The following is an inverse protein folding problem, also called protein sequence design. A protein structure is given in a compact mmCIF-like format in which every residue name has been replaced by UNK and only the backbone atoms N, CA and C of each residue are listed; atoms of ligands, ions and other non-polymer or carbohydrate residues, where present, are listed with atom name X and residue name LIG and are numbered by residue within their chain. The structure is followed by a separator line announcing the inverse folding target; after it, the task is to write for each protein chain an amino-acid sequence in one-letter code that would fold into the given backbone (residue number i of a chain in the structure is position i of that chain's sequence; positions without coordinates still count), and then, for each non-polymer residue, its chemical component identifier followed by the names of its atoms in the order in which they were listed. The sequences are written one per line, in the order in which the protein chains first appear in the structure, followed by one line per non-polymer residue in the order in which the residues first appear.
data_IF_928274925211
#
_entry.id   IF_928274925211
#
_cell.length_a   1.000
_cell.length_b   1.000
_cell.length_c   1.000
_cell.angle_alpha   90.00
_cell.angle_beta   90.00
_cell.angle_gamma   90.00
#
_symmetry.space_group_name_H-M   'P 1'
#
loop_
_entity.id
_entity.type
_entity.pdbx_description
1 polymer ?
#
# COMPACT_ATOMS: atom_id res chain seq x y z
N UNK A 1 0.60 -17.22 -1.66
CA UNK A 1 -0.21 -16.17 -1.54
C UNK A 1 -0.84 -15.60 -2.61
N UNK A 2 -2.37 -15.44 -3.23
CA UNK A 2 -2.16 -14.37 -4.49
C UNK A 2 -1.91 -13.32 -4.00
N UNK A 3 -1.74 -12.31 -5.33
CA UNK A 3 -1.89 -11.06 -4.73
C UNK A 3 -2.87 -10.41 -4.03
N UNK A 4 -4.28 -10.72 -3.89
CA UNK A 4 -5.56 -9.99 -3.78
C UNK A 4 -5.55 -10.55 -2.00
N UNK A 5 -4.51 -12.15 -1.61
CA UNK A 5 -4.49 -12.00 -0.27
C UNK A 5 -3.17 -11.52 0.17
N UNK A 6 -2.43 -11.29 -0.57
CA UNK A 6 -1.08 -9.99 0.43
C UNK A 6 -1.67 -8.70 0.55
N UNK A 7 -2.48 -7.95 -0.74
CA UNK A 7 -3.40 -6.92 -0.44
C UNK A 7 -4.31 -6.81 0.82
N UNK A 8 -5.12 -7.71 0.88
CA UNK A 8 -5.95 -7.78 2.01
C UNK A 8 -5.25 -7.66 3.33
N UNK A 9 -3.97 -9.01 3.59
CA UNK A 9 -2.98 -8.81 5.10
C UNK A 9 -2.45 -7.64 5.01
N UNK A 10 -1.85 -7.18 3.80
CA UNK A 10 -1.57 -5.98 4.05
C UNK A 10 -2.30 -4.90 4.70
N UNK A 11 -3.52 -4.64 4.26
CA UNK A 11 -4.58 -3.52 4.55
C UNK A 11 -4.81 -3.95 6.11
N UNK A 12 -5.36 -4.99 6.73
CA UNK A 12 -5.00 -5.52 7.86
C UNK A 12 -4.06 -5.25 8.91
N UNK A 13 -2.97 -5.20 8.24
CA UNK A 13 -1.84 -4.90 9.13
C UNK A 13 -1.79 -3.11 9.23
N UNK A 14 -2.01 -2.47 8.01
CA UNK A 14 -2.27 -0.94 8.19
C UNK A 14 -3.26 -0.53 9.20
N UNK A 15 -4.87 -1.22 9.49
CA UNK A 15 -5.44 -0.91 10.07
C UNK A 15 -5.10 -2.09 11.81
N UNK A 16 -4.64 -2.17 11.69
CA UNK A 16 -3.73 -2.49 13.02
C UNK A 16 -2.74 -1.56 13.96
N UNK A 17 -2.06 -0.55 12.90
CA UNK A 17 -1.27 0.52 13.02
C UNK A 17 -2.31 1.46 12.89
N UNK A 18 -3.40 1.61 12.87
CA UNK A 18 -4.56 2.64 13.21
C UNK A 18 -4.40 4.24 11.95
N UNK A 19 -3.79 2.77 10.43
CA UNK A 19 -4.07 4.14 9.45
C UNK A 19 -5.60 4.65 9.13
N UNK A 20 -5.65 5.56 8.49
CA UNK A 20 -7.20 6.48 7.97
C UNK A 20 -7.21 6.38 6.97
N UNK A 21 -6.44 5.88 6.05
CA UNK A 21 -6.88 5.61 4.87
C UNK A 21 -5.22 4.79 4.37
N UNK A 22 -6.36 3.68 3.46
CA UNK A 22 -5.34 2.49 3.17
C UNK A 22 -5.82 2.31 1.38
N UNK A 23 -4.94 3.01 1.00
CA UNK A 23 -5.09 3.28 -0.84
C UNK A 23 -4.43 2.16 -1.46
N UNK A 24 -4.96 1.62 -2.49
CA UNK A 24 -3.97 0.79 -3.61
C UNK A 24 -3.90 1.48 -4.57
N UNK A 25 -2.85 1.95 -4.93
CA UNK A 25 -2.53 2.53 -6.16
C UNK A 25 -1.30 1.88 -7.08
N UNK A 26 -1.15 2.78 -8.51
CA UNK A 26 -0.59 2.21 -8.88
C UNK A 26 -1.06 1.50 -10.28
N UNK A 27 -0.09 0.18 -10.60
CA UNK A 27 -0.49 -0.23 -12.27
C UNK A 27 -1.58 -1.32 -11.70
N UNK A 28 -2.13 -1.86 -10.17
CA UNK A 28 -3.04 -2.96 -9.65
C UNK A 28 -4.10 -2.26 -9.70
N UNK A 29 -3.98 -0.50 -9.33
CA UNK A 29 -5.36 0.31 -8.85
C UNK A 29 -5.74 0.70 -10.77
N UNK A 30 -5.10 0.81 -11.43
CA UNK A 30 -5.52 1.15 -12.96
C UNK A 30 -5.52 0.30 -13.65
N UNK A 31 -5.44 -0.60 -13.34
CA UNK A 31 -5.76 -1.89 -13.89
C UNK A 31 -5.21 -2.43 -15.25
N UNK A 32 -3.87 -2.54 -15.10
CA UNK A 32 -2.69 -2.27 -15.84
C UNK A 32 -1.86 -3.25 -15.44
N UNK A 33 -1.77 -3.79 -14.73
CA UNK A 33 -0.79 -4.48 -13.64
C UNK A 33 -0.61 -6.50 -14.51
N UNK A 34 0.32 -6.72 -14.55
CA UNK A 34 0.76 -7.72 -15.11
C UNK A 34 0.96 -8.85 -14.14
N UNK A 35 0.76 -10.54 -13.70
CA UNK A 35 0.82 -11.12 -12.78
C UNK A 35 1.51 -10.85 -11.65
N UNK A 36 2.52 -10.33 -11.66
CA UNK A 36 4.31 -9.96 -11.22
C UNK A 36 4.33 -8.89 -11.06
N UNK A 37 3.27 -7.86 -11.15
CA UNK A 37 3.63 -6.56 -10.54
C UNK A 37 3.79 -6.22 -9.41
N UNK A 38 4.52 -5.36 -8.92
CA UNK A 38 4.63 -4.85 -7.46
C UNK A 38 3.39 -4.38 -7.11
N UNK A 39 2.92 -4.52 -5.67
CA UNK A 39 1.96 -3.82 -5.09
C UNK A 39 2.16 -2.89 -4.68
N UNK A 40 1.42 -1.49 -4.72
CA UNK A 40 1.93 0.22 -4.20
C UNK A 40 0.58 0.06 -3.30
N UNK A 41 0.66 0.26 -1.92
CA UNK A 41 -0.31 0.85 -1.39
C UNK A 41 0.28 2.33 -0.58
N UNK A 42 -0.42 2.98 -0.71
CA UNK A 42 -0.32 4.30 0.42
C UNK A 42 -1.57 4.57 2.24
N UNK A 43 -0.75 4.74 2.80
CA UNK A 43 -1.67 4.77 3.92
C UNK A 43 -1.21 6.65 4.50
N UNK A 44 -1.97 6.90 5.55
CA UNK A 44 -1.84 8.26 6.36
C UNK A 44 -2.55 7.64 7.39
N UNK A 45 -1.71 8.72 8.62
CA UNK A 45 -2.28 8.54 9.79
C UNK A 45 -1.91 7.64 10.65
N UNK A 46 -0.74 6.95 10.15
CA UNK A 46 0.38 5.60 11.10
C UNK A 46 1.72 6.42 11.82
N UNK A 47 1.21 6.90 12.90
CA UNK A 47 2.31 6.70 14.07
C UNK A 47 3.46 5.63 14.38
N UNK A 48 3.48 4.62 13.71
CA UNK A 48 4.44 4.11 13.99
C UNK A 48 5.08 3.68 12.26
N UNK A 49 4.66 4.09 11.30
CA UNK A 49 5.40 3.43 10.39
C UNK A 49 6.49 2.63 9.89
N UNK A 50 7.61 2.47 10.59
CA UNK A 50 8.62 1.93 10.20
C UNK A 50 7.67 0.88 11.02
N UNK A 51 7.28 0.37 12.01
CA UNK A 51 7.03 -0.52 12.96
C UNK A 51 6.14 -1.74 11.83
N UNK A 52 5.24 -0.70 11.02
CA UNK A 52 4.26 -1.13 10.47
C UNK A 52 5.26 -2.01 8.65
N UNK A 53 6.04 -1.21 8.55
CA UNK A 53 6.71 -1.17 7.38
C UNK A 53 7.54 -2.98 7.67
N UNK A 54 8.19 -3.27 8.67
CA UNK A 54 8.68 -4.13 8.89
C UNK A 54 7.54 -5.76 9.29
N UNK A 55 6.47 -5.46 9.26
CA UNK A 55 5.05 -6.44 9.38
C UNK A 55 4.75 -6.87 8.43
N UNK A 56 4.86 -5.44 7.42
CA UNK A 56 4.54 -6.17 6.08
C UNK A 56 5.93 -6.86 5.32
N UNK A 57 6.86 -6.43 5.66
CA UNK A 57 8.06 -6.95 4.94
C UNK A 57 7.97 -8.21 5.31
N UNK A 58 7.39 -9.04 6.62
CA UNK A 58 7.54 -9.97 6.93
C UNK A 58 6.74 -10.94 6.59
N UNK A 59 5.46 -10.33 5.12
CA UNK A 59 4.52 -11.23 5.07
C UNK A 59 5.22 -12.98 3.91
N UNK A 60 4.58 -13.43 3.98
CA UNK A 60 5.60 -14.71 3.18
C UNK A 60 4.90 -14.90 1.89
N UNK A 61 5.63 -13.77 0.89
CA UNK A 61 5.27 -14.08 -0.52
C UNK A 61 6.46 -13.36 -1.18
N UNK A 62 6.29 -13.85 -2.39
CA UNK A 62 7.25 -13.27 -3.35
C UNK A 62 6.61 -11.86 -4.06
N UNK A 63 5.31 -11.61 -3.91
CA UNK A 63 5.20 -9.66 -4.12
C UNK A 63 6.14 -9.12 -3.41
N UNK A 64 6.23 -8.29 -4.40
CA UNK A 64 6.89 -7.09 -3.50
C UNK A 64 5.76 -5.95 -3.00
N UNK A 65 5.71 -5.63 -2.15
CA UNK A 65 5.11 -4.50 -1.50
C UNK A 65 5.68 -3.23 -0.78
N UNK A 66 4.98 -2.44 -1.97
CA UNK A 66 6.10 -1.23 -1.51
C UNK A 66 4.59 -0.44 -0.66
N UNK A 67 5.83 0.29 0.47
CA UNK A 67 4.52 0.90 1.28
C UNK A 67 4.90 2.01 1.01
N UNK A 68 4.03 3.62 0.75
CA UNK A 68 4.32 4.73 1.05
C UNK A 68 3.70 5.30 2.10
N UNK A 69 4.15 5.93 2.88
CA UNK A 69 3.51 7.49 3.89
C UNK A 69 3.23 8.24 3.32
N UNK A 70 1.89 8.73 3.13
CA UNK A 70 1.39 9.75 2.76
C UNK A 70 1.73 10.63 3.05
N UNK A 71 2.02 11.11 4.09
CA UNK A 71 1.83 12.07 5.60
C UNK A 71 3.73 13.01 5.33
N UNK A 72 4.06 12.17 4.70
CA UNK A 72 6.00 12.48 5.06
C UNK A 72 6.47 12.52 3.37
N UNK A 73 5.60 12.17 2.48
CA UNK A 73 5.60 11.91 0.84
C UNK A 73 5.51 13.27 0.59
N UNK A 74 6.72 14.08 0.13
CA UNK A 74 6.83 15.27 -0.59
C UNK A 74 6.59 15.41 -1.98
N UNK A 75 6.03 14.16 -2.56
CA UNK A 75 5.77 14.23 -4.24
C UNK A 75 4.34 14.61 -4.37
N UNK A 76 4.25 15.63 -4.43
CA UNK A 76 2.66 16.39 -5.16
C UNK A 76 1.97 15.70 -6.07
N UNK A 77 2.96 15.33 -7.41
CA UNK A 77 2.45 14.87 -8.75
C UNK A 77 2.19 13.23 -8.21
N UNK A 78 3.03 12.64 -7.20
CA UNK A 78 2.39 11.72 -7.02
C UNK A 78 1.53 11.16 -5.97
N UNK A 79 1.04 12.00 -5.28
CA UNK A 79 -0.12 11.99 -4.32
C UNK A 79 -0.91 12.65 -5.22
N UNK A 80 -1.23 13.35 -5.72
CA UNK A 80 -2.02 13.48 -7.13
C UNK A 80 -2.40 12.79 -7.62
N UNK A 81 -1.48 11.55 -8.13
CA UNK A 81 -1.86 10.63 -8.89
C UNK A 81 -2.63 9.70 -8.23
N UNK A 82 -1.79 9.10 -6.99
CA UNK A 82 -3.20 8.62 -5.75
C UNK A 82 -4.24 9.03 -5.40
N UNK A 83 -4.69 10.32 -5.47
CA UNK A 83 -5.89 10.84 -4.96
C UNK A 83 -7.00 10.16 -6.07
N UNK A 84 -6.60 10.51 -7.45
CA UNK A 84 -7.11 10.38 -8.60
C UNK A 84 -7.38 9.34 -9.03
N UNK A 85 -6.37 8.13 -9.08
CA UNK A 85 -6.64 6.59 -9.55
C UNK A 85 -6.25 5.35 -8.51
N UNK A 86 -6.34 5.95 -7.18
CA UNK A 86 -6.22 4.90 -5.97
C UNK A 86 -7.74 4.39 -5.91
N UNK A 87 -7.78 2.82 -5.21
CA UNK A 87 -8.98 3.05 -4.53
C UNK A 87 -8.60 2.34 -3.33
N UNK A 88 -9.16 2.87 -2.31
CA UNK A 88 -9.24 2.67 -1.16
C UNK A 88 -9.78 0.97 -1.00
N UNK A 89 -8.98 0.50 0.39
CA UNK A 89 -9.38 -0.90 0.40
C UNK A 89 -9.46 -0.90 2.10
#
# INVERSE_FOLDING_TARGET
MTADEVITRTAELCRKYRAREVILFGSRAKGTALERSDIDIAVSGVEKFDALLEEVEDIPTLYTVDLLDMDTCGNGLLLEDIRQYGRKI
#
